data_IF_174161606573
#
_entry.id   IF_174161606573
#
_cell.length_a   1.000
_cell.length_b   1.000
_cell.length_c   1.000
_cell.angle_alpha   90.00
_cell.angle_beta   90.00
_cell.angle_gamma   90.00
#
_symmetry.space_group_name_H-M   'P 1'
#
loop_
_entity.id
_entity.type
_entity.pdbx_description
1 polymer ?
#
# COMPACT_ATOMS: atom_id res chain seq x y z
N UNK A 1 -30.38 33.79 -10.02
CA UNK A 1 -30.01 32.90 -10.83
C UNK A 1 -28.14 32.82 -10.49
N UNK A 2 -28.01 31.93 -9.95
CA UNK A 2 -26.31 31.97 -9.50
C UNK A 2 -26.10 30.37 -9.50
N UNK A 3 -25.50 29.93 -10.66
CA UNK A 3 -24.84 28.30 -10.87
C UNK A 3 -23.67 28.33 -9.73
N UNK A 4 -23.72 27.86 -8.63
CA UNK A 4 -22.59 27.89 -7.93
C UNK A 4 -22.42 26.22 -8.17
N UNK A 5 -20.60 26.37 -9.14
CA UNK A 5 -20.31 24.79 -9.55
C UNK A 5 -19.81 24.17 -8.65
N UNK A 6 -20.50 23.57 -8.35
CA UNK A 6 -19.87 21.85 -7.62
C UNK A 6 -18.42 21.03 -8.20
N UNK A 7 -17.64 21.97 -8.04
CA UNK A 7 -16.02 21.19 -7.86
C UNK A 7 -16.15 19.88 -7.51
N UNK A 8 -16.96 18.90 -7.40
CA UNK A 8 -17.00 17.55 -7.24
C UNK A 8 -15.95 16.99 -7.05
N UNK A 9 -14.45 17.12 -6.52
CA UNK A 9 -13.64 16.38 -6.52
C UNK A 9 -14.08 14.96 -6.43
N UNK A 10 -13.70 14.01 -7.23
CA UNK A 10 -14.57 12.48 -7.23
C UNK A 10 -14.20 12.05 -5.82
N UNK A 11 -14.97 11.28 -5.15
CA UNK A 11 -14.93 10.61 -3.80
C UNK A 11 -13.47 10.39 -3.62
N UNK A 12 -12.22 11.67 -2.63
CA UNK A 12 -11.78 10.65 -2.19
C UNK A 12 -11.76 9.86 -1.72
N UNK A 13 -11.22 8.00 -1.77
CA UNK A 13 -11.37 7.43 -0.61
C UNK A 13 -11.16 7.76 0.93
N UNK A 14 -12.06 7.17 1.37
CA UNK A 14 -12.08 7.50 3.21
C UNK A 14 -10.54 6.37 3.15
N UNK A 15 -9.28 7.67 3.21
CA UNK A 15 -8.49 7.19 3.67
C UNK A 15 -8.43 6.08 5.42
N UNK A 16 -8.94 7.52 6.58
CA UNK A 16 -9.00 6.64 7.49
C UNK A 16 -9.94 5.27 7.59
N UNK A 17 -10.68 5.08 6.70
CA UNK A 17 -11.36 3.97 6.70
C UNK A 17 -10.58 2.66 5.99
N UNK A 18 -9.92 3.08 5.06
CA UNK A 18 -8.57 2.10 4.64
C UNK A 18 -7.75 1.63 5.89
N UNK A 19 -7.29 2.90 6.39
CA UNK A 19 -6.33 2.71 7.34
C UNK A 19 -6.94 1.51 8.56
N UNK A 20 -7.99 1.64 8.62
CA UNK A 20 -8.55 1.19 10.02
C UNK A 20 -9.21 -0.49 9.16
N UNK A 21 -9.05 -0.38 8.01
CA UNK A 21 -9.27 -1.88 7.48
C UNK A 21 -7.92 -2.93 7.43
N UNK A 22 -7.01 -1.76 7.62
CA UNK A 22 -5.78 -2.56 7.22
C UNK A 22 -5.05 -2.99 8.56
N UNK A 23 -5.45 -1.81 9.61
CA UNK A 23 -5.29 -2.56 11.35
C UNK A 23 -5.97 -3.54 11.86
N UNK A 24 -7.29 -4.19 10.91
CA UNK A 24 -7.92 -5.44 11.48
C UNK A 24 -6.69 -6.21 10.94
N UNK A 25 -5.37 -6.33 10.47
CA UNK A 25 -4.64 -7.17 10.09
C UNK A 25 -3.01 -6.85 10.74
N UNK A 26 -3.03 -6.93 11.79
CA UNK A 26 -2.01 -6.83 12.66
C UNK A 26 -0.58 -7.80 12.65
N UNK A 27 -0.78 -8.64 11.70
CA UNK A 27 -0.23 -10.17 11.61
C UNK A 27 0.57 -9.65 9.85
N UNK A 28 -0.12 -8.58 9.27
CA UNK A 28 0.50 -7.97 8.09
C UNK A 28 1.71 -6.54 8.33
N UNK A 29 1.00 -6.14 9.70
CA UNK A 29 1.78 -4.82 9.85
C UNK A 29 3.24 -4.59 11.13
N UNK A 30 3.62 -3.62 10.98
CA UNK A 30 4.81 -3.38 11.64
C UNK A 30 3.92 -3.27 13.11
N UNK A 31 4.36 -2.93 14.24
CA UNK A 31 3.67 -2.52 15.34
C UNK A 31 3.57 -0.94 15.16
N UNK A 32 2.81 -0.34 16.14
CA UNK A 32 2.25 1.53 15.45
C UNK A 32 3.75 1.97 16.01
N UNK A 33 4.27 1.70 16.91
CA UNK A 33 5.59 2.31 17.73
C UNK A 33 6.41 1.97 16.72
N UNK A 34 6.59 1.13 15.79
CA UNK A 34 8.21 1.08 14.96
C UNK A 34 7.88 1.63 13.57
N UNK A 35 6.46 2.29 13.61
CA UNK A 35 6.10 2.72 12.21
C UNK A 35 6.62 4.20 11.64
N UNK A 36 7.11 4.06 10.41
CA UNK A 36 7.92 5.37 10.20
C UNK A 36 6.90 6.48 10.11
N UNK A 37 6.05 6.16 9.36
CA UNK A 37 4.59 7.20 8.99
C UNK A 37 3.77 6.79 10.09
N UNK A 38 2.85 7.16 10.67
CA UNK A 38 1.92 6.64 11.58
C UNK A 38 0.67 7.16 10.93
N UNK A 39 0.26 7.98 9.68
CA UNK A 39 -0.79 8.98 9.28
C UNK A 39 -0.56 8.24 7.80
N UNK A 40 -0.37 7.67 7.72
CA UNK A 40 0.06 6.56 5.94
C UNK A 40 0.33 7.37 4.86
N UNK A 41 1.42 8.20 4.75
CA UNK A 41 2.10 9.48 4.01
C UNK A 41 1.91 9.59 2.60
N UNK A 42 2.08 8.38 2.22
CA UNK A 42 1.86 7.34 0.97
C UNK A 42 0.54 6.99 0.67
N UNK A 43 -0.63 6.53 1.28
CA UNK A 43 -1.99 6.20 1.05
C UNK A 43 -2.75 6.87 0.14
N UNK A 44 -2.65 8.57 0.07
CA UNK A 44 -3.26 9.36 -0.85
C UNK A 44 -2.56 8.52 -2.35
N UNK A 45 -1.76 8.92 -2.46
CA UNK A 45 -0.78 8.61 -4.00
C UNK A 45 -1.22 7.17 -4.50
N UNK A 46 -1.10 5.70 -3.34
CA UNK A 46 -1.44 5.25 -3.71
C UNK A 46 -2.91 4.59 -4.27
N UNK A 47 -4.08 5.50 -3.28
CA UNK A 47 -5.71 5.36 -3.38
C UNK A 47 -5.80 5.92 -5.11
N UNK A 48 -4.84 7.07 -5.48
CA UNK A 48 -5.16 7.78 -6.89
C UNK A 48 -4.71 6.70 -7.98
N UNK A 49 -4.57 5.34 -7.86
CA UNK A 49 -4.27 4.32 -8.69
C UNK A 49 -5.24 3.38 -9.04
N UNK A 50 -6.77 3.83 -7.54
CA UNK A 50 -7.81 3.24 -7.61
C UNK A 50 -8.54 3.74 -8.30
N UNK A 51 -9.34 3.43 -9.32
CA UNK A 51 -10.12 3.79 -10.50
C UNK A 51 -11.70 4.18 -9.52
N UNK A 52 -12.16 4.91 -10.64
CA UNK A 52 -13.44 5.06 -10.11
C UNK A 52 -14.76 3.52 -10.41
N UNK A 53 -14.49 3.07 -10.51
CA UNK A 53 -15.45 2.28 -10.47
C UNK A 53 -14.65 1.02 -9.55
N UNK A 54 -13.82 0.97 -8.97
CA UNK A 54 -13.12 0.26 -7.97
C UNK A 54 -13.48 0.93 -6.53
N UNK A 55 -13.62 1.74 -6.51
CA UNK A 55 -14.18 2.92 -5.43
C UNK A 55 -15.01 1.98 -4.66
N UNK A 56 -16.29 2.05 -4.70
CA UNK A 56 -17.53 1.17 -4.38
C UNK A 56 -16.89 -0.40 -4.12
N UNK A 57 -16.66 -0.82 -2.93
CA UNK A 57 -15.94 -2.08 -2.51
C UNK A 57 -14.76 -2.49 -2.15
N UNK A 58 -13.92 -1.32 -2.40
CA UNK A 58 -12.36 -1.14 -2.44
C UNK A 58 -11.87 -1.54 -1.18
N UNK A 59 -12.74 -1.81 -0.04
CA UNK A 59 -11.70 -2.41 1.48
C UNK A 59 -12.24 -3.74 1.46
N UNK A 60 -13.67 -4.45 0.85
CA UNK A 60 -13.52 -5.37 0.64
C UNK A 60 -12.55 -6.52 -0.37
N UNK A 61 -12.19 -5.43 -1.54
CA UNK A 61 -11.49 -6.09 -1.94
C UNK A 61 -9.91 -6.14 -1.29
N UNK A 62 -9.61 -5.00 -0.55
CA UNK A 62 -8.51 -4.83 0.00
C UNK A 62 -8.04 -6.37 1.11
N UNK A 63 -9.60 -6.42 1.36
CA UNK A 63 -9.04 -7.28 2.90
C UNK A 63 -9.24 -8.81 2.17
N UNK A 64 -9.93 -8.96 1.13
CA UNK A 64 -9.43 -9.91 0.10
C UNK A 64 -8.26 -10.27 -0.41
N UNK A 65 -7.77 -9.56 -0.75
CA UNK A 65 -6.33 -9.63 -1.28
C UNK A 65 -5.45 -9.86 -0.12
N UNK A 66 -5.09 -9.53 1.08
CA UNK A 66 -5.03 -9.67 2.27
C UNK A 66 -4.69 -11.32 2.49
N UNK A 67 -5.75 -11.47 2.74
CA UNK A 67 -6.25 -12.87 2.97
C UNK A 67 -5.51 -14.04 2.58
N UNK A 68 -5.68 -13.50 0.74
CA UNK A 68 -5.09 -14.53 0.16
C UNK A 68 -4.10 -14.51 -0.02
N UNK A 69 -3.12 -13.50 0.33
CA UNK A 69 -1.76 -13.08 0.51
C UNK A 69 -1.10 -13.46 1.98
N UNK A 70 -1.37 -13.73 2.79
CA UNK A 70 -0.98 -13.99 4.51
C UNK A 70 0.02 -14.13 4.54
N UNK A 71 0.44 -15.43 3.76
CA UNK A 71 1.88 -16.15 3.62
C UNK A 71 3.33 -15.51 3.41
N UNK A 72 2.63 -14.37 1.92
CA UNK A 72 3.58 -13.84 1.76
C UNK A 72 4.03 -12.52 2.46
N UNK A 73 2.72 -12.05 2.75
CA UNK A 73 3.32 -10.73 3.74
C UNK A 73 3.62 -10.92 5.23
N UNK A 74 3.49 -11.79 5.86
CA UNK A 74 3.98 -12.40 6.67
C UNK A 74 5.67 -12.24 6.45
N UNK A 75 5.82 -13.62 5.22
CA UNK A 75 7.29 -13.27 5.24
C UNK A 75 7.81 -12.03 4.81
N UNK A 76 7.12 -10.73 3.66
CA UNK A 76 7.67 -9.50 3.90
C UNK A 76 8.20 -8.96 5.00
N UNK A 77 7.15 -9.04 5.69
CA UNK A 77 7.67 -8.66 6.68
C UNK A 77 8.32 -8.90 7.84
N UNK A 78 8.54 -10.18 8.30
CA UNK A 78 10.01 -10.98 8.46
C UNK A 78 11.14 -10.73 7.74
N UNK A 79 11.02 -10.42 6.78
CA UNK A 79 12.36 -10.36 5.65
C UNK A 79 12.96 -8.98 5.83
N UNK A 80 12.16 -8.03 5.57
CA UNK A 80 12.08 -7.07 4.70
C UNK A 80 11.88 -5.47 5.86
N UNK A 81 10.94 -6.49 7.08
CA UNK A 81 10.37 -5.36 8.14
C UNK A 81 11.31 -4.56 9.07
N UNK A 82 10.47 -3.66 9.95
CA UNK A 82 11.52 -3.21 10.68
C UNK A 82 12.40 -4.17 11.62
N UNK A 83 13.48 -3.64 11.91
CA UNK A 83 14.83 -4.32 12.87
C UNK A 83 15.18 -5.39 11.71
N UNK A 84 14.50 -6.40 10.61
CA UNK A 84 15.56 -6.85 10.10
C UNK A 84 16.80 -6.11 8.97
N UNK A 85 17.52 -7.15 8.83
CA UNK A 85 19.30 -6.86 8.36
C UNK A 85 18.78 -5.68 7.08
N UNK A 86 17.75 -5.66 6.08
CA UNK A 86 17.68 -5.26 4.97
C UNK A 86 16.80 -3.76 5.12
N UNK A 87 16.23 -3.60 6.44
CA UNK A 87 15.20 -2.33 6.68
C UNK A 87 16.80 -1.84 7.62
N UNK A 88 17.85 -1.92 7.60
CA UNK A 88 18.59 -0.90 8.13
C UNK A 88 18.98 0.48 7.33
N UNK A 89 18.96 1.71 7.92
CA UNK A 89 19.28 2.99 7.45
C UNK A 89 18.16 3.55 6.75
N UNK A 90 16.50 3.05 6.72
CA UNK A 90 15.40 3.63 6.37
C UNK A 90 15.20 2.78 4.96
N UNK A 91 16.01 1.75 4.52
CA UNK A 91 15.47 1.27 3.47
C UNK A 91 14.24 0.55 3.72
N UNK A 92 13.52 0.02 3.06
CA UNK A 92 12.15 -1.00 2.99
C UNK A 92 11.33 -0.75 4.45
N UNK A 93 11.37 0.98 4.38
CA UNK A 93 10.70 1.94 5.11
C UNK A 93 9.04 2.08 4.98
N UNK A 94 8.62 1.66 4.06
CA UNK A 94 7.47 1.50 3.90
C UNK A 94 6.96 -0.01 4.27
N UNK A 95 7.52 -1.51 4.46
CA UNK A 95 7.18 -2.58 4.79
C UNK A 95 6.81 -2.44 6.08
N UNK A 96 5.43 -2.93 5.64
CA UNK A 96 4.84 -3.14 7.70
C UNK A 96 4.16 -1.86 7.86
N UNK A 97 4.26 -0.68 7.03
CA UNK A 97 3.40 0.15 7.04
C UNK A 97 1.64 0.01 6.46
N UNK A 98 0.65 0.60 6.97
CA UNK A 98 -0.77 0.27 6.59
C UNK A 98 -1.15 0.36 5.12
N UNK A 99 -0.28 1.27 4.93
CA UNK A 99 -0.49 1.69 3.29
C UNK A 99 -0.03 0.80 2.19
N UNK A 100 1.36 -0.05 3.00
CA UNK A 100 2.19 -1.33 2.22
C UNK A 100 0.90 -2.16 1.49
N UNK A 101 0.26 -2.02 2.08
CA UNK A 101 -1.26 -3.51 1.81
C UNK A 101 -2.02 -2.63 0.71
N UNK A 102 -2.58 -1.14 0.56
CA UNK A 102 -2.75 -0.76 -0.90
C UNK A 102 -1.70 -0.89 -1.96
N UNK A 103 -0.63 -0.40 -1.61
CA UNK A 103 0.38 -0.15 -2.52
C UNK A 103 1.07 -1.85 -3.22
N UNK A 104 0.74 -2.64 -2.69
CA UNK A 104 0.98 -4.32 -3.14
C UNK A 104 0.01 -4.75 -3.85
N UNK A 105 -1.56 -4.19 -3.20
CA UNK A 105 -2.27 -4.65 -4.10
C UNK A 105 -2.35 -4.06 -5.60
N UNK A 106 -2.10 -2.67 -5.53
CA UNK A 106 -2.16 -1.72 -6.38
C UNK A 106 -1.22 -2.34 -7.61
N UNK A 107 0.37 -2.97 -7.08
CA UNK A 107 0.89 -3.48 -7.83
C UNK A 107 0.61 -4.47 -8.36
N UNK A 108 -0.19 -5.36 -7.64
CA UNK A 108 -0.90 -6.47 -9.12
C UNK A 108 -1.91 -6.24 -9.63
N UNK A 109 -2.70 -5.50 -9.33
CA UNK A 109 -4.12 -5.17 -10.21
C UNK A 109 -3.72 -3.93 -11.39
N UNK A 110 -3.15 -2.74 -10.78
CA UNK A 110 -3.10 -1.63 -11.48
C UNK A 110 -1.51 -0.99 -11.63
N UNK A 111 -0.43 -2.08 -12.08
CA UNK A 111 1.07 -1.70 -11.48
C UNK A 111 0.85 -0.38 -12.54
N UNK A 112 0.74 -0.45 -13.81
CA UNK A 112 1.03 0.93 -14.67
C UNK A 112 0.58 1.89 -14.06
N UNK A 113 -0.59 2.01 -13.68
CA UNK A 113 -1.17 3.46 -12.73
C UNK A 113 -0.79 3.46 -11.98
N UNK A 114 -0.10 3.03 -10.73
CA UNK A 114 0.51 3.25 -9.94
C UNK A 114 1.73 3.60 -9.80
N UNK A 115 2.71 3.05 -10.54
CA UNK A 115 4.03 3.82 -11.44
C UNK A 115 3.90 5.23 -11.75
N UNK A 116 2.23 5.36 -12.55
CA UNK A 116 1.83 7.23 -12.98
C UNK A 116 1.78 7.59 -11.65
N UNK A 117 1.34 7.47 -10.67
CA UNK A 117 1.14 8.11 -9.60
C UNK A 117 2.04 8.59 -8.86
N UNK A 118 2.93 7.36 -9.06
CA UNK A 118 3.88 7.50 -7.91
C UNK A 118 5.10 8.23 -8.29
N UNK A 119 5.46 8.43 -9.37
CA UNK A 119 6.61 9.23 -10.16
C UNK A 119 6.64 10.95 -9.97
N UNK A 120 5.10 10.94 -10.34
CA UNK A 120 4.77 12.45 -10.33
C UNK A 120 4.91 13.22 -8.82
N UNK A 121 5.28 12.16 -7.54
CA UNK A 121 4.52 12.91 -6.57
C UNK A 121 5.84 12.34 -5.42
N UNK A 122 6.16 11.17 -5.27
CA UNK A 122 7.03 10.82 -4.11
C UNK A 122 8.35 10.14 -4.85
N UNK A 123 9.51 9.62 -3.69
CA UNK A 123 10.57 9.16 -3.93
C UNK A 123 10.68 7.55 -4.64
N UNK A 124 10.77 7.66 -5.62
CA UNK A 124 10.74 6.49 -6.38
C UNK A 124 11.39 5.54 -5.48
N UNK A 125 12.33 5.27 -4.79
CA UNK A 125 12.68 4.27 -4.23
C UNK A 125 12.58 3.41 -3.12
N UNK A 126 11.35 3.71 -3.08
CA UNK A 126 10.36 3.02 -1.89
C UNK A 126 9.58 2.28 -2.14
N UNK A 127 9.03 2.92 -3.64
CA UNK A 127 8.32 1.76 -4.89
C UNK A 127 9.22 0.46 -4.91
N UNK A 128 10.06 0.94 -5.38
CA UNK A 128 11.47 0.31 -6.18
C UNK A 128 11.84 -0.98 -5.17
N UNK A 129 11.98 -0.70 -3.42
CA UNK A 129 12.22 -1.47 -2.19
C UNK A 129 10.77 -2.07 -2.27
N UNK A 130 9.94 -2.17 -1.95
CA UNK A 130 8.26 -2.70 -2.17
C UNK A 130 8.53 -3.60 -3.37
N UNK A 131 8.60 -3.09 -4.96
CA UNK A 131 8.60 -4.12 -5.70
C UNK A 131 9.80 -5.29 -6.06
N UNK A 132 11.11 -5.04 -5.53
CA UNK A 132 12.05 -5.92 -5.00
C UNK A 132 11.61 -6.84 -3.65
N UNK A 133 11.03 -6.36 -2.63
CA UNK A 133 10.76 -7.41 -1.95
C UNK A 133 9.12 -8.62 -2.01
N UNK A 134 8.61 -7.67 -2.60
CA UNK A 134 7.21 -8.53 -2.99
C UNK A 134 7.36 -9.12 -3.92
N UNK A 135 7.83 -8.53 -5.34
CA UNK A 135 8.73 -9.64 -6.75
C UNK A 135 7.84 -10.85 -7.14
N UNK A 136 7.78 -11.39 -8.14
CA UNK A 136 7.24 -12.84 -8.56
C UNK A 136 8.54 -13.30 -8.05
N UNK A 137 7.50 -14.88 -6.92
CA UNK A 137 8.43 -15.41 -6.36
C UNK A 137 8.56 -16.23 -7.67
N UNK A 138 9.97 -15.88 -8.38
CA UNK A 138 10.38 -17.04 -9.24
C UNK A 138 11.05 -18.14 -7.92
N UNK A 139 10.28 -18.89 -8.30
CA UNK A 139 10.62 -20.45 -8.02
C UNK A 139 11.68 -20.76 -8.54
N UNK A 140 13.16 -20.46 -7.96
CA UNK A 140 14.35 -21.41 -8.64
C UNK A 140 14.46 -22.91 -7.45
N UNK A 141 13.13 -23.60 -7.97
CA UNK A 141 13.36 -24.91 -7.51
C UNK A 141 14.63 -25.85 -8.22
N UNK A 142 15.96 -25.66 -6.88
CA UNK A 142 17.22 -26.61 -7.06
C UNK A 142 16.36 -27.70 -6.35
#
# INVERSE_FOLDING_TARGET
MNTEQNTGAPPQHDAAAVLAAADRFPWALAPPKVRHWPDGAFLDTALSAVRPEERAGYIEQLEAFVQQHRARLEELLRAYGPGSRPASHGRYALVGQPETLVILERMETAPFLLRSTWDDEQEDVFLDDLEFAWGPRIRLSR
#
